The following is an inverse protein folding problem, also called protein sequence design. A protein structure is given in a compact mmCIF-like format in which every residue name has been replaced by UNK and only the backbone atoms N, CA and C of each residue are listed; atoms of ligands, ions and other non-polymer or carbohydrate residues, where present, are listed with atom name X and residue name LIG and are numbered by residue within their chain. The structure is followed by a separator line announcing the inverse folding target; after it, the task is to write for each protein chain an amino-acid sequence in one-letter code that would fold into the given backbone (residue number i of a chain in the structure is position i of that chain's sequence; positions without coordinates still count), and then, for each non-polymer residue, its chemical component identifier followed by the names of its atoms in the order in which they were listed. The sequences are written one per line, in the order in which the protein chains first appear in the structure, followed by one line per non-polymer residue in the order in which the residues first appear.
data_IF_432803285674
#
_entry.id   IF_432803285674
#
_cell.length_a   1.000
_cell.length_b   1.000
_cell.length_c   1.000
_cell.angle_alpha   90.00
_cell.angle_beta   90.00
_cell.angle_gamma   90.00
#
_symmetry.space_group_name_H-M   'P 1'
#
loop_
_entity.id
_entity.type
_entity.pdbx_description
1 polymer ?
#
# COMPACT_ATOMS: atom_id res chain seq x y z
N UNK A 1 -8.07 40.75 -24.59
CA UNK A 1 -7.06 40.68 -23.62
C UNK A 1 -7.21 39.60 -23.01
N UNK A 2 -6.65 38.09 -23.40
CA UNK A 2 -6.91 37.22 -22.52
C UNK A 2 -6.11 37.08 -21.38
N UNK A 3 -6.89 36.51 -19.78
CA UNK A 3 -5.21 36.45 -19.03
C UNK A 3 -4.18 35.35 -19.22
N UNK A 4 -3.34 35.70 -18.51
CA UNK A 4 -2.08 34.50 -18.37
C UNK A 4 -2.38 33.45 -18.10
N UNK A 5 -2.39 32.53 -18.14
CA UNK A 5 -2.27 30.93 -17.78
C UNK A 5 -1.04 30.85 -16.42
N UNK A 6 -1.59 30.37 -15.14
CA UNK A 6 -0.70 30.53 -14.13
C UNK A 6 0.17 29.32 -14.81
N UNK A 7 1.49 29.65 -14.41
CA UNK A 7 3.03 29.18 -14.95
C UNK A 7 2.85 27.48 -13.73
N UNK A 8 3.03 26.39 -14.22
CA UNK A 8 3.27 26.03 -13.79
C UNK A 8 4.45 25.42 -12.71
N UNK A 9 4.24 25.09 -11.48
CA UNK A 9 4.90 25.39 -10.44
C UNK A 9 5.93 23.93 -10.55
N UNK A 10 7.26 24.09 -10.33
CA UNK A 10 8.41 22.82 -10.93
C UNK A 10 8.00 22.43 -9.58
N UNK A 11 7.23 21.16 -9.46
CA UNK A 11 7.57 20.14 -8.66
C UNK A 11 9.42 19.67 -8.33
N UNK A 12 9.92 19.98 -7.51
CA UNK A 12 11.03 19.38 -6.79
C UNK A 12 10.93 17.60 -6.69
N UNK A 13 11.24 17.20 -7.89
CA UNK A 13 11.21 15.03 -7.87
C UNK A 13 11.30 14.96 -6.78
N UNK A 14 11.23 14.56 -5.57
CA UNK A 14 11.75 13.02 -5.04
C UNK A 14 12.61 12.33 -5.38
N UNK A 15 13.97 12.53 -5.33
CA UNK A 15 14.35 10.39 -5.70
C UNK A 15 13.69 9.49 -4.88
N UNK A 16 13.21 8.53 -5.67
CA UNK A 16 12.75 7.68 -5.28
C UNK A 16 13.38 6.59 -4.05
N UNK A 17 13.12 6.31 -2.77
CA UNK A 17 13.94 5.70 -1.89
C UNK A 17 13.60 4.49 -2.26
N UNK A 18 15.05 3.32 -1.46
CA UNK A 18 14.62 2.04 -1.88
C UNK A 18 15.64 1.45 -0.26
N UNK A 19 13.98 0.85 0.37
CA UNK A 19 14.53 0.43 1.65
C UNK A 19 14.86 -1.51 1.25
N UNK A 20 15.30 -2.01 1.45
CA UNK A 20 15.84 -3.81 1.08
C UNK A 20 15.75 -4.65 2.73
N UNK A 21 14.31 -5.05 2.82
CA UNK A 21 13.91 -6.02 3.69
C UNK A 21 14.68 -6.80 3.92
N UNK A 22 15.45 -7.47 5.08
CA UNK A 22 16.39 -8.91 4.63
C UNK A 22 16.11 -9.61 5.00
N UNK A 23 15.58 -11.01 5.11
CA UNK A 23 14.68 -11.80 5.19
C UNK A 23 15.36 -13.01 4.61
N UNK A 24 16.43 -12.88 3.96
CA UNK A 24 16.48 -14.29 3.33
C UNK A 24 16.30 -14.53 1.97
N UNK A 25 15.72 -15.48 1.68
CA UNK A 25 14.90 -15.93 0.49
C UNK A 25 13.92 -15.02 0.44
N UNK A 26 13.19 -14.82 1.49
CA UNK A 26 11.89 -13.96 1.78
C UNK A 26 12.09 -12.31 1.53
N UNK A 27 13.28 -11.68 1.26
CA UNK A 27 13.60 -9.81 1.38
C UNK A 27 12.77 -9.74 0.40
N UNK A 28 12.35 -8.53 0.05
CA UNK A 28 11.77 -7.57 -0.29
C UNK A 28 11.93 -6.12 -0.19
N UNK A 29 11.57 -5.61 -1.44
CA UNK A 29 12.02 -3.92 -1.35
C UNK A 29 10.56 -3.59 -0.94
N UNK A 30 10.80 -1.93 -0.25
CA UNK A 30 10.30 -0.94 -0.01
C UNK A 30 11.04 -0.11 -1.09
N UNK A 31 10.02 1.09 -1.94
CA UNK A 31 10.21 1.82 -2.56
C UNK A 31 9.02 3.02 -2.05
N UNK A 32 9.81 4.20 -2.01
CA UNK A 32 9.57 5.51 -1.32
C UNK A 32 9.50 6.44 -2.40
N UNK A 33 8.50 7.61 -2.35
CA UNK A 33 8.71 8.08 -3.41
C UNK A 33 7.32 9.28 -3.57
N UNK A 34 7.52 10.18 -5.10
CA UNK A 34 6.28 10.73 -5.84
C UNK A 34 6.06 10.22 -6.85
N UNK A 35 5.25 9.98 -7.46
CA UNK A 35 4.70 9.28 -8.91
C UNK A 35 4.94 8.02 -8.97
N UNK A 36 5.19 7.38 -7.67
CA UNK A 36 5.36 5.78 -8.20
C UNK A 36 4.79 4.67 -8.69
N UNK A 37 3.59 5.19 -8.64
CA UNK A 37 2.24 4.17 -9.01
C UNK A 37 2.47 4.36 -10.53
N UNK A 38 3.16 5.47 -11.29
CA UNK A 38 2.72 5.72 -13.14
C UNK A 38 3.96 5.45 -13.43
N UNK A 39 4.49 4.90 -12.90
CA UNK A 39 6.28 3.96 -13.28
C UNK A 39 6.15 2.58 -13.98
N UNK A 40 6.04 1.64 -14.74
CA UNK A 40 6.05 0.85 -14.40
C UNK A 40 7.07 -0.42 -14.31
N UNK A 41 7.81 0.49 -14.57
CA UNK A 41 9.84 -0.53 -14.17
C UNK A 41 9.54 -0.29 -12.24
N UNK A 42 8.67 0.25 -11.53
CA UNK A 42 9.15 -0.05 -10.06
C UNK A 42 8.59 -1.36 -9.59
N UNK A 43 7.77 -1.89 -10.51
CA UNK A 43 7.05 -3.11 -10.52
C UNK A 43 8.13 -4.72 -11.19
N UNK A 44 9.27 -4.20 -11.96
CA UNK A 44 10.01 -5.27 -12.15
C UNK A 44 10.51 -6.47 -11.27
N UNK A 45 10.39 -5.90 -10.35
CA UNK A 45 11.41 -7.03 -9.06
C UNK A 45 9.82 -8.06 -9.07
N UNK A 46 8.50 -7.53 -9.24
CA UNK A 46 7.33 -8.15 -9.12
C UNK A 46 7.35 -9.78 -9.96
N UNK A 47 6.92 -10.91 -9.40
CA UNK A 47 6.67 -12.55 -10.48
C UNK A 47 6.09 -11.76 -11.73
N UNK A 48 6.58 -12.76 -12.80
CA UNK A 48 5.95 -12.79 -13.80
C UNK A 48 4.65 -13.50 -13.60
N UNK A 49 3.64 -13.08 -14.31
CA UNK A 49 2.50 -13.63 -14.40
C UNK A 49 1.54 -13.78 -15.07
N UNK A 50 0.67 -14.64 -15.13
CA UNK A 50 -0.48 -13.91 -16.76
C UNK A 50 -1.71 -13.37 -16.02
N UNK A 51 -2.18 -12.87 -14.95
CA UNK A 51 -3.09 -12.21 -14.56
C UNK A 51 -2.62 -11.63 -13.28
N UNK A 52 -3.10 -10.60 -12.82
CA UNK A 52 -3.09 -9.83 -11.55
C UNK A 52 -4.51 -9.49 -11.13
N UNK A 53 -4.52 -9.26 -9.49
CA UNK A 53 -5.96 -8.95 -8.73
C UNK A 53 -5.47 -8.09 -8.45
N UNK A 54 -5.93 -6.43 -8.89
CA UNK A 54 -6.00 -5.25 -7.68
C UNK A 54 -7.58 -5.74 -6.52
N UNK A 55 -6.65 -5.46 -5.16
CA UNK A 55 -8.13 -5.96 -4.29
C UNK A 55 -7.65 -4.21 -3.56
N UNK A 56 -9.16 -3.63 -3.41
CA UNK A 56 -9.05 -1.91 -2.89
C UNK A 56 -10.14 -2.36 -2.18
N UNK A 57 -10.74 -1.29 -1.51
CA UNK A 57 -12.18 -0.80 -1.65
C UNK A 57 -13.20 0.35 -2.52
N UNK A 58 -14.25 0.62 -1.66
CA UNK A 58 -14.92 1.40 -2.02
C UNK A 58 -14.61 2.90 -2.57
N UNK A 59 -13.82 3.45 -1.23
CA UNK A 59 -13.44 4.75 -1.25
C UNK A 59 -12.16 5.00 -2.29
N UNK A 60 -10.90 4.34 -2.29
CA UNK A 60 -10.26 3.91 -2.57
C UNK A 60 -9.91 3.43 -4.11
N UNK A 61 -10.85 2.56 -4.54
CA UNK A 61 -10.77 2.35 -5.95
C UNK A 61 -11.46 3.20 -7.14
N UNK A 62 -12.17 4.52 -6.85
CA UNK A 62 -12.46 5.63 -7.71
C UNK A 62 -11.19 6.54 -8.03
N UNK A 63 -10.66 6.69 -6.78
CA UNK A 63 -8.94 7.34 -6.83
C UNK A 63 -8.03 7.05 -8.13
N UNK A 64 -7.91 5.40 -7.70
CA UNK A 64 -6.41 4.76 -7.98
C UNK A 64 -6.50 3.48 -8.91
N UNK A 65 -7.39 2.88 -8.71
CA UNK A 65 -7.94 1.68 -9.24
C UNK A 65 -7.43 1.53 -11.09
N UNK A 66 -8.35 2.45 -11.24
CA UNK A 66 -7.57 2.80 -13.32
C UNK A 66 -6.51 3.13 -13.00
N UNK A 67 -5.66 3.89 -12.55
CA UNK A 67 -4.32 4.19 -12.79
C UNK A 67 -3.31 2.98 -12.47
N UNK A 68 -3.40 2.11 -11.53
CA UNK A 68 -3.10 0.87 -11.31
C UNK A 68 -2.92 -0.06 -12.31
N UNK A 69 -4.35 -0.34 -12.56
CA UNK A 69 -5.00 -1.14 -13.61
C UNK A 69 -4.06 -1.06 -14.81
N UNK A 70 -3.74 0.46 -15.39
CA UNK A 70 -3.34 0.29 -16.74
C UNK A 70 -1.81 0.61 -16.49
N UNK A 71 -1.04 0.88 -15.39
CA UNK A 71 0.15 0.77 -15.51
C UNK A 71 0.36 -1.19 -15.46
N UNK A 72 -0.41 -1.60 -15.15
CA UNK A 72 0.19 -3.18 -14.73
C UNK A 72 -0.28 -3.91 -16.01
N UNK A 73 -0.94 -3.35 -16.89
CA UNK A 73 -1.80 -4.07 -18.18
C UNK A 73 -0.07 -4.08 -19.26
N UNK A 74 0.74 -3.33 -18.98
CA UNK A 74 1.88 -3.45 -19.74
C UNK A 74 2.75 -5.01 -19.26
N UNK A 75 2.32 -5.48 -18.33
CA UNK A 75 3.16 -6.76 -17.56
C UNK A 75 2.19 -7.39 -17.43
N UNK A 76 1.05 -7.59 -17.17
CA UNK A 76 -0.03 -8.77 -17.13
C UNK A 76 -1.09 -8.81 -17.97
N UNK A 77 -1.20 -10.12 -18.96
CA UNK A 77 -2.54 -10.23 -19.77
C UNK A 77 -3.82 -10.04 -19.27
N UNK A 78 -4.14 -10.22 -18.01
CA UNK A 78 -5.21 -9.88 -17.29
C UNK A 78 -4.89 -9.55 -15.89
N UNK A 79 -5.84 -8.02 -16.24
CA UNK A 79 -5.53 -7.31 -14.93
C UNK A 79 -7.01 -6.95 -14.26
N UNK A 80 -7.36 -7.51 -13.60
CA UNK A 80 -8.76 -7.33 -12.56
C UNK A 80 -8.46 -6.50 -11.08
N UNK A 81 -9.68 -5.81 -10.95
CA UNK A 81 -10.03 -5.47 -10.05
C UNK A 81 -11.67 -5.77 -9.11
N UNK A 82 -11.19 -6.22 -7.81
CA UNK A 82 -12.21 -6.43 -6.92
C UNK A 82 -12.37 -5.23 -5.62
N UNK A 83 -13.47 -4.69 -5.62
CA UNK A 83 -14.22 -3.87 -4.30
C UNK A 83 -14.76 -4.10 -3.42
N UNK A 84 -14.06 -4.05 -2.31
CA UNK A 84 -14.28 -4.88 -0.49
C UNK A 84 -15.41 -3.04 -0.07
N UNK A 85 -16.18 -3.66 0.91
CA UNK A 85 -16.61 -1.97 1.35
C UNK A 85 -15.83 -1.90 2.63
N UNK A 86 -15.50 -0.34 2.07
CA UNK A 86 -14.83 0.16 3.65
C UNK A 86 -14.68 0.14 4.84
N UNK A 87 -14.05 0.11 5.46
CA UNK A 87 -13.67 0.40 6.87
C UNK A 87 -13.57 -1.38 7.74
N UNK A 88 -13.36 -0.97 8.79
CA UNK A 88 -12.42 -2.33 10.16
C UNK A 88 -13.27 -3.08 10.30
N UNK A 89 -14.59 -2.72 10.24
CA UNK A 89 -15.84 -3.49 10.68
C UNK A 89 -15.98 -4.87 9.31
N UNK A 90 -15.73 -4.12 8.08
CA UNK A 90 -15.40 -5.28 6.95
C UNK A 90 -14.36 -6.38 7.23
N UNK A 91 -13.30 -5.86 8.06
CA UNK A 91 -11.89 -6.66 8.20
C UNK A 91 -12.26 -8.32 8.24
N UNK A 92 -13.55 -9.00 7.82
CA UNK A 92 -13.88 -10.40 8.40
C UNK A 92 -13.78 -11.50 7.30
N UNK A 93 -14.41 -12.38 7.78
CA UNK A 93 -14.26 -13.64 6.81
C UNK A 93 -15.13 -13.83 5.48
N UNK A 94 -16.31 -12.91 6.02
CA UNK A 94 -17.35 -13.36 4.59
C UNK A 94 -16.68 -12.18 3.82
N UNK A 95 -16.18 -10.89 4.00
CA UNK A 95 -15.46 -9.91 2.93
C UNK A 95 -14.07 -10.61 2.62
N UNK A 96 -13.46 -11.44 3.38
CA UNK A 96 -11.82 -12.05 2.55
C UNK A 96 -12.99 -13.25 1.65
N UNK A 97 -13.36 -14.04 1.79
CA UNK A 97 -14.48 -14.53 0.82
C UNK A 97 -14.32 -14.59 -0.35
N UNK A 98 -14.71 -12.92 -0.66
CA UNK A 98 -14.96 -12.42 -1.94
C UNK A 98 -13.94 -12.35 -3.04
N UNK A 99 -12.68 -12.03 -1.81
CA UNK A 99 -11.03 -12.14 -2.66
C UNK A 99 -11.37 -13.46 -3.37
N UNK A 100 -11.49 -14.37 -2.82
CA UNK A 100 -10.73 -16.08 -3.37
C UNK A 100 -12.17 -15.90 -4.01
N UNK A 101 -13.55 -15.93 -4.01
CA UNK A 101 -14.92 -16.08 -4.75
C UNK A 101 -14.26 -15.12 -6.72
N UNK A 102 -13.64 -14.18 -6.51
CA UNK A 102 -13.19 -13.23 -7.54
C UNK A 102 -12.15 -14.03 -8.32
N UNK A 103 -10.52 -15.11 -7.68
CA UNK A 103 -9.54 -15.70 -7.89
C UNK A 103 -10.25 -16.50 -8.28
N UNK A 104 -11.27 -17.68 -7.84
CA UNK A 104 -11.79 -18.86 -8.47
C UNK A 104 -12.73 -18.56 -9.69
N UNK A 105 -13.02 -17.83 -10.06
CA UNK A 105 -14.73 -17.30 -10.68
C UNK A 105 -13.69 -16.91 -12.44
N UNK A 106 -12.50 -16.36 -12.01
CA UNK A 106 -12.10 -16.09 -12.86
C UNK A 106 -10.35 -17.07 -13.24
N UNK A 107 -10.34 -17.74 -12.97
CA UNK A 107 -9.66 -19.31 -13.31
C UNK A 107 -8.20 -19.03 -13.10
N UNK A 108 -7.44 -17.91 -11.72
CA UNK A 108 -6.78 -17.42 -11.13
C UNK A 108 -5.69 -18.90 -10.85
N UNK A 109 -4.73 -18.87 -11.27
CA UNK A 109 -3.80 -20.01 -10.66
C UNK A 109 -2.50 -19.41 -9.85
N UNK A 110 -1.64 -20.28 -9.15
CA UNK A 110 -0.58 -20.04 -8.16
C UNK A 110 -0.04 -18.83 -8.38
N UNK A 111 0.18 -18.35 -9.75
CA UNK A 111 1.27 -17.83 -10.30
C UNK A 111 0.43 -15.91 -10.40
N UNK A 112 -0.63 -16.38 -9.72
CA UNK A 112 -1.64 -15.10 -10.18
C UNK A 112 -1.16 -13.46 -9.00
N UNK A 113 -0.76 -12.58 -9.27
CA UNK A 113 -0.22 -11.75 -8.42
C UNK A 113 -1.34 -11.01 -8.04
N UNK A 114 -1.37 -10.60 -6.47
CA UNK A 114 -2.18 -10.05 -5.68
C UNK A 114 -1.58 -8.43 -5.62
N UNK A 115 -2.66 -7.18 -5.69
CA UNK A 115 -2.24 -6.24 -5.38
C UNK A 115 -3.04 -5.49 -4.50
N UNK A 116 -2.59 -5.31 -3.16
CA UNK A 116 -3.32 -4.66 -1.75
C UNK A 116 -3.29 -2.98 -2.41
N UNK A 117 -4.51 -2.23 -3.11
CA UNK A 117 -4.54 -1.14 -3.06
C UNK A 117 -5.36 -0.59 -2.36
N UNK A 118 -4.66 0.21 -1.10
CA UNK A 118 -5.46 1.05 0.07
C UNK A 118 -4.53 1.01 1.63
N UNK A 119 -5.36 1.23 2.66
CA UNK A 119 -4.94 1.36 4.04
C UNK A 119 -4.98 -0.11 4.03
N UNK A 120 -4.09 -0.14 6.08
CA UNK A 120 -4.09 -1.35 6.26
C UNK A 120 -4.75 -2.33 6.32
N UNK A 121 -6.20 -1.64 6.77
CA UNK A 121 -7.27 -2.88 6.17
C UNK A 121 -7.39 -3.85 5.16
N UNK A 122 -7.13 -3.30 3.90
CA UNK A 122 -7.06 -3.96 2.54
C UNK A 122 -5.68 -4.58 2.29
N UNK A 123 -4.38 -4.02 3.16
CA UNK A 123 -3.34 -4.76 3.29
C UNK A 123 -2.95 -5.95 3.78
N UNK A 124 -3.95 -5.74 4.91
CA UNK A 124 -3.98 -7.46 5.74
C UNK A 124 -5.04 -8.20 5.11
N UNK A 125 -6.04 -7.79 4.69
CA UNK A 125 -6.98 -8.89 3.91
C UNK A 125 -6.54 -8.99 2.57
N UNK A 126 -6.06 -8.66 1.86
CA UNK A 126 -4.99 -8.63 0.79
C UNK A 126 -3.91 -9.98 1.21
N UNK A 127 -3.15 -9.92 1.61
CA UNK A 127 -2.04 -10.68 2.51
C UNK A 127 -2.59 -12.01 3.11
N UNK A 128 -3.24 -12.03 3.94
CA UNK A 128 -4.16 -13.25 4.23
C UNK A 128 -4.50 -13.75 2.63
N UNK A 129 -5.51 -13.09 2.52
CA UNK A 129 -5.87 -14.16 0.78
C UNK A 129 -4.55 -14.37 0.07
N UNK A 130 -3.77 -13.46 -0.31
CA UNK A 130 -2.62 -13.92 -0.37
C UNK A 130 -1.80 -15.51 0.15
N UNK A 131 -1.94 -15.56 1.13
CA UNK A 131 -1.15 -16.42 1.90
C UNK A 131 -2.04 -17.55 1.75
N UNK A 132 -3.37 -17.87 1.59
CA UNK A 132 -4.04 -19.20 1.69
C UNK A 132 -4.37 -19.36 0.40
N UNK A 133 -4.76 -18.62 -0.70
CA UNK A 133 -4.96 -19.16 -2.12
C UNK A 133 -4.59 -19.98 -2.43
N UNK A 134 -4.66 -21.18 -2.62
CA UNK A 134 -3.73 -22.01 -3.56
C UNK A 134 -2.32 -22.17 -2.60
N UNK A 135 -2.66 -22.25 -0.94
CA UNK A 135 -1.30 -22.33 -0.14
C UNK A 135 -0.24 -21.55 -0.07
N UNK A 136 -0.80 -20.36 -0.95
CA UNK A 136 0.44 -19.30 -1.22
C UNK A 136 0.19 -18.88 -2.53
N UNK A 137 0.14 -17.42 -2.92
CA UNK A 137 0.53 -16.67 -4.16
C UNK A 137 1.45 -15.59 -4.04
N UNK A 138 2.05 -14.64 -4.81
CA UNK A 138 2.64 -13.83 -4.94
C UNK A 138 1.92 -12.36 -4.42
N UNK A 139 1.87 -11.61 -3.56
CA UNK A 139 1.69 -10.46 -3.65
C UNK A 139 1.86 -8.85 -3.10
N UNK A 140 2.08 -7.90 -3.68
CA UNK A 140 2.44 -6.72 -3.41
C UNK A 140 1.36 -5.47 -2.70
N UNK A 141 1.71 -5.09 -1.41
CA UNK A 141 1.79 -3.77 -0.92
C UNK A 141 1.35 -2.45 -1.68
N UNK A 142 0.74 -2.09 -2.01
CA UNK A 142 -0.29 -0.27 -2.52
C UNK A 142 -0.53 0.30 -1.48
N UNK A 143 0.48 0.40 -0.58
CA UNK A 143 -0.12 1.52 0.85
C UNK A 143 -0.92 3.01 0.13
N UNK A 144 -1.69 3.52 0.67
CA UNK A 144 -2.48 4.56 0.72
C UNK A 144 -2.57 4.93 1.76
N UNK A 145 -2.35 4.95 2.86
CA UNK A 145 -2.63 5.82 3.93
C UNK A 145 -1.06 5.65 4.65
N UNK A 146 -0.55 6.90 5.53
CA UNK A 146 0.36 7.17 6.01
C UNK A 146 0.91 5.86 6.96
N UNK A 147 -0.67 5.60 7.91
CA UNK A 147 0.06 4.18 8.90
C UNK A 147 0.47 3.20 8.08
N UNK A 148 -0.22 3.11 6.72
CA UNK A 148 0.03 1.63 6.36
C UNK A 148 1.25 2.00 5.50
N UNK A 149 1.68 3.10 5.10
CA UNK A 149 3.09 3.52 4.52
C UNK A 149 4.17 2.83 5.74
N UNK A 150 3.84 3.25 7.16
CA UNK A 150 4.75 3.35 8.30
C UNK A 150 4.85 2.22 8.88
N UNK A 151 3.87 1.57 8.98
CA UNK A 151 3.84 0.31 9.72
C UNK A 151 2.92 -0.92 9.13
N UNK A 152 2.05 -1.20 9.04
CA UNK A 152 1.25 -2.33 8.56
C UNK A 152 1.49 -2.79 7.03
N UNK A 153 1.86 -1.92 6.12
CA UNK A 153 2.74 -2.74 4.99
C UNK A 153 4.13 -3.75 5.20
N UNK A 154 5.04 -3.48 6.27
CA UNK A 154 6.07 -3.95 6.94
C UNK A 154 5.90 -4.91 7.83
N UNK A 155 6.82 -6.29 7.80
CA UNK A 155 6.78 -7.41 8.50
C UNK A 155 5.91 -8.78 8.60
N UNK A 156 4.89 -8.71 7.35
CA UNK A 156 4.09 -9.32 6.94
C UNK A 156 3.19 -9.84 7.51
N UNK A 157 2.81 -9.47 9.14
CA UNK A 157 1.40 -10.10 9.66
C UNK A 157 0.53 -9.03 8.74
N UNK A 158 -0.79 -10.50 8.35
CA UNK A 158 -1.95 -10.34 7.59
C UNK A 158 -2.68 -10.83 8.69
N UNK A 159 -4.17 -10.20 8.66
CA UNK A 159 -5.06 -10.95 9.37
C UNK A 159 -6.50 -10.55 9.37
N UNK A 160 -7.63 -11.00 9.53
CA UNK A 160 -8.78 -10.44 9.86
C UNK A 160 -9.54 -10.72 11.02
N UNK A 161 -10.42 -9.89 11.43
CA UNK A 161 -10.78 -9.64 12.47
C UNK A 161 -12.12 -11.08 13.03
N UNK A 162 -12.14 -11.16 14.49
CA UNK A 162 -13.12 -12.23 14.60
C UNK A 162 -13.66 -11.19 15.81
N UNK A 163 -15.09 -11.20 16.20
CA UNK A 163 -16.19 -11.08 16.73
C UNK A 163 -15.68 -10.55 18.23
N UNK A 164 -14.80 -11.70 18.34
CA UNK A 164 -14.09 -11.76 19.56
C UNK A 164 -12.42 -11.52 20.29
N UNK A 165 -12.23 -10.76 19.22
CA UNK A 165 -11.03 -10.50 19.50
C UNK A 165 -9.99 -9.42 17.90
N UNK A 166 -9.60 -8.84 17.65
CA UNK A 166 -9.10 -7.95 16.32
C UNK A 166 -7.77 -8.96 16.25
N UNK A 167 -7.35 -9.01 15.17
CA UNK A 167 -6.39 -9.46 14.21
C UNK A 167 -5.86 -10.86 14.48
N UNK A 168 -7.12 -11.82 14.77
CA UNK A 168 -6.71 -13.10 16.21
C UNK A 168 -6.92 -14.19 14.53
N UNK A 169 -6.96 -13.92 13.36
CA UNK A 169 -7.13 -14.99 11.84
C UNK A 169 -6.07 -14.28 11.37
N UNK A 170 -5.11 -14.83 10.71
CA UNK A 170 -4.52 -14.55 10.04
C UNK A 170 -2.93 -15.25 9.90
N UNK A 171 -2.06 -14.97 9.22
CA UNK A 171 -0.80 -15.95 8.58
C UNK A 171 0.52 -14.19 8.59
N UNK A 172 2.18 -14.71 8.65
CA UNK A 172 2.55 -14.61 8.97
C UNK A 172 3.50 -14.54 6.94
N UNK A 173 3.24 -14.10 6.35
CA UNK A 173 3.28 -13.66 4.56
C UNK A 173 3.83 -12.43 4.33
N UNK A 174 5.13 -12.29 3.66
CA UNK A 174 5.71 -11.33 3.06
C UNK A 174 5.29 -10.94 1.49
N UNK A 175 5.31 -9.97 1.43
CA UNK A 175 4.93 -9.05 0.06
C UNK A 175 6.26 -9.28 -1.09
N UNK A 176 5.99 -9.26 -2.44
CA UNK A 176 7.02 -9.04 -3.26
C UNK A 176 7.62 -7.97 -3.38
N UNK A 177 7.14 -6.37 -2.76
CA UNK A 177 7.41 -4.93 -3.26
C UNK A 177 6.30 -4.36 -2.57
N UNK A 178 6.95 -3.50 -1.34
CA UNK A 178 6.00 -2.02 -0.97
C UNK A 178 6.14 -1.06 -1.88
N UNK A 179 5.07 -0.52 -2.25
CA UNK A 179 5.13 0.60 -2.96
C UNK A 179 4.09 1.82 -2.23
N UNK A 180 5.15 2.72 -1.58
CA UNK A 180 4.57 3.64 -0.79
C UNK A 180 4.72 5.11 -1.90
N UNK A 181 4.14 5.16 -2.84
CA UNK A 181 3.73 6.28 -3.54
C UNK A 181 3.15 7.52 -2.67
N UNK A 182 3.51 8.90 -2.55
CA UNK A 182 3.49 9.15 -1.26
C UNK A 182 2.23 11.10 -2.16
N UNK A 183 2.21 10.85 -3.26
CA UNK A 183 1.23 11.34 -4.18
C UNK A 183 -0.34 10.46 -3.76
N UNK A 184 -0.16 9.58 -3.12
CA UNK A 184 -1.32 9.11 -2.72
C UNK A 184 -1.92 9.92 -1.52
N UNK A 185 -1.03 9.94 -0.86
CA UNK A 185 -1.64 10.97 0.52
C UNK A 185 -2.18 12.54 0.38
N UNK A 186 -2.33 12.81 -0.71
CA UNK A 186 -2.96 14.05 -1.27
C UNK A 186 -4.57 13.67 -1.12
N UNK A 187 -4.73 12.68 -1.29
CA UNK A 187 -6.49 12.46 -1.19
C UNK A 187 -6.77 12.22 0.17
N UNK A 188 -5.34 11.70 1.11
CA UNK A 188 -6.07 11.26 2.78
C UNK A 188 -7.06 12.54 3.33
N UNK A 189 -7.57 11.58 4.44
CA UNK A 189 -8.36 13.01 5.16
C UNK A 189 -7.44 13.17 6.14
N UNK A 190 -7.24 14.13 6.56
CA UNK A 190 -6.50 14.90 7.40
C UNK A 190 -6.71 14.41 9.06
N UNK A 191 -7.53 13.75 9.34
CA UNK A 191 -7.42 12.64 10.57
C UNK A 191 -6.50 11.29 10.09
N UNK A 192 -6.89 11.06 9.55
CA UNK A 192 -6.29 10.11 9.00
C UNK A 192 -4.68 9.80 8.95
N UNK A 193 -4.14 11.04 7.81
CA UNK A 193 -2.90 11.51 8.09
C UNK A 193 -2.55 11.73 9.83
N UNK A 194 -3.23 12.32 10.88
CA UNK A 194 -3.11 12.52 12.30
C UNK A 194 -2.50 10.55 12.68
N UNK A 195 -3.34 9.87 12.53
CA UNK A 195 -3.23 9.02 13.03
C UNK A 195 -2.08 8.11 12.33
N UNK A 196 -1.46 8.23 11.12
CA UNK A 196 -0.17 7.98 11.10
C UNK A 196 1.02 8.40 11.28
N UNK A 197 1.33 9.81 11.95
CA UNK A 197 1.67 10.71 12.11
C UNK A 197 2.02 9.83 14.19
N UNK A 198 1.41 9.45 14.33
CA UNK A 198 0.96 8.85 15.88
C UNK A 198 2.21 7.57 15.62
N UNK A 199 2.13 6.94 14.78
CA UNK A 199 2.79 5.88 14.27
C UNK A 199 4.40 6.16 13.82
N UNK A 200 4.31 7.11 13.36
CA UNK A 200 5.63 7.87 13.21
C UNK A 200 6.45 8.69 14.83
N UNK A 201 6.00 9.30 15.48
CA UNK A 201 6.59 10.00 16.49
C UNK A 201 6.35 8.76 17.43
N UNK A 202 5.78 7.67 17.57
CA UNK A 202 6.13 6.55 18.31
C UNK A 202 7.70 5.86 18.31
N UNK A 203 7.94 6.17 16.57
CA UNK A 203 9.45 5.45 16.40
C UNK A 203 10.61 6.30 17.15
N UNK A 204 10.39 7.60 17.33
CA UNK A 204 11.63 7.97 18.10
C UNK A 204 11.87 8.20 19.55
N UNK A 205 10.97 7.66 20.05
CA UNK A 205 11.01 7.25 21.82
C UNK A 205 11.32 5.59 21.98
N UNK A 206 11.17 4.56 21.32
CA UNK A 206 11.50 3.59 21.56
C UNK A 206 12.60 3.11 20.66
N UNK A 207 13.10 4.21 19.77
CA UNK A 207 14.48 3.54 18.95
C UNK A 207 15.65 4.86 18.54
N UNK A 208 14.75 5.73 18.49
CA UNK A 208 15.68 6.91 17.90
C UNK A 208 15.29 8.25 18.16
N UNK A 209 15.73 9.19 19.40
CA UNK A 209 15.68 10.20 19.69
C UNK A 209 16.21 11.10 19.23
N UNK A 210 17.20 11.18 18.41
CA UNK A 210 17.46 11.75 17.04
C UNK A 210 16.68 12.05 16.32
N UNK A 211 15.64 11.03 15.52
CA UNK A 211 14.36 11.47 14.95
C UNK A 211 13.42 11.92 15.60
N UNK A 212 12.88 11.56 16.80
CA UNK A 212 11.85 12.38 17.55
C UNK A 212 12.51 14.18 17.64
N UNK A 213 13.85 14.03 17.71
CA UNK A 213 14.18 15.93 17.49
C UNK A 213 13.95 16.00 16.07
N UNK A 214 13.98 15.45 14.70
CA UNK A 214 13.57 15.85 13.52
C UNK A 214 12.38 16.20 13.85
N UNK A 215 11.45 15.01 13.94
CA UNK A 215 9.91 15.10 13.64
C UNK A 215 9.33 16.24 13.89
N UNK A 216 10.05 17.12 15.84
CA UNK A 216 9.47 17.86 16.34
C UNK A 216 9.99 19.26 15.60
N UNK A 217 11.13 19.00 14.69
CA UNK A 217 11.57 20.86 13.74
C UNK A 217 10.98 20.58 12.95
N UNK A 218 10.03 19.36 12.17
CA UNK A 218 9.49 19.36 10.96
C UNK A 218 8.01 18.71 10.66
N UNK A 219 7.26 18.76 12.21
CA UNK A 219 5.91 18.40 12.24
C UNK A 219 5.14 18.94 11.25
N UNK A 220 5.65 20.87 11.30
CA UNK A 220 4.37 21.48 10.20
C UNK A 220 4.77 21.03 8.61
N UNK A 221 5.63 20.76 8.84
CA UNK A 221 5.92 20.03 7.19
C UNK A 221 5.12 18.21 6.88
N UNK A 222 5.26 17.99 7.90
CA UNK A 222 4.64 16.94 8.10
C UNK A 222 3.07 16.90 7.58
N UNK A 223 2.24 17.28 8.36
CA UNK A 223 0.64 17.80 8.61
C UNK A 223 0.62 18.80 7.31
N UNK A 224 1.63 19.49 6.65
CA UNK A 224 1.58 20.25 4.91
C UNK A 224 1.66 19.13 4.23
N UNK A 225 1.99 17.90 4.75
CA UNK A 225 2.25 17.04 3.64
C UNK A 225 3.57 17.06 2.59
N UNK A 226 4.38 18.20 3.27
CA UNK A 226 4.92 18.24 2.09
C UNK A 226 6.43 16.85 1.81
N UNK A 227 6.60 16.53 0.43
CA UNK A 227 7.20 15.23 -0.14
C UNK A 227 8.44 15.27 0.42
N UNK A 228 9.49 15.72 0.92
CA UNK A 228 10.71 15.29 1.25
C UNK A 228 10.67 14.67 2.78
N UNK A 229 9.65 16.00 3.45
CA UNK A 229 9.70 15.69 5.06
C UNK A 229 8.68 14.33 5.03
N UNK A 230 8.06 13.75 4.54
CA UNK A 230 7.05 12.47 4.20
C UNK A 230 8.47 11.45 3.55
N UNK A 231 9.26 11.84 2.73
CA UNK A 231 10.02 10.67 2.58
C UNK A 231 10.62 10.74 3.30
N UNK A 232 11.29 11.22 4.60
CA UNK A 232 12.27 10.82 5.28
C UNK A 232 11.74 10.05 6.73
N UNK A 233 10.13 10.41 7.11
CA UNK A 233 9.44 10.28 8.00
C UNK A 233 8.83 8.61 7.76
#
# INVERSE_FOLDING_TARGET
MSPPFPASSSSTSVAAERIDIDLGDRSYPILIGAGLLDDPSNFDAVPQAASALIVTNTTVAPLYATRLQTVLAARYRDVRTIELPDGEAHKDWPTLNRIFDALLAHGSDRKTVLFALGGGVVGDMTGFAAASYMRGVPFVQVPTTLLAQVDSSVGGKTAINHPLGKNMIGAFYQPRLVLCDLDTLATLPARELSAGLAEVIKYGPIHDMAFLDWIESNIDALVARDPAALAHA
#
